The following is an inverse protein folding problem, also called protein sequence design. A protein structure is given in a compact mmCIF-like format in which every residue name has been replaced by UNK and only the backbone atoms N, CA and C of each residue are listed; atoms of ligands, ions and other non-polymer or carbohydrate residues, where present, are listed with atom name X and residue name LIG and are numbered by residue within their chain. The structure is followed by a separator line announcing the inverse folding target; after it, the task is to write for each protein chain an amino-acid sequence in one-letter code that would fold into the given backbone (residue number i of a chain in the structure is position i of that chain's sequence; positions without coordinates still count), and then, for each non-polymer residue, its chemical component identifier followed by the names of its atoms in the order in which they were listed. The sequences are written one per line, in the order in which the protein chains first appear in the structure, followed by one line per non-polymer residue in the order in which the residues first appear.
data_IF_351586812552
#
_entry.id   IF_351586812552
#
_cell.length_a   1.000
_cell.length_b   1.000
_cell.length_c   1.000
_cell.angle_alpha   90.00
_cell.angle_beta   90.00
_cell.angle_gamma   90.00
#
_symmetry.space_group_name_H-M   'P 1'
#
loop_
_entity.id
_entity.type
_entity.pdbx_description
1 polymer ?
#
# COMPACT_ATOMS: atom_id res chain seq x y z
N UNK A 1 4.47 -11.84 9.74
CA UNK A 1 3.11 -11.61 9.46
C UNK A 1 2.60 -12.96 9.32
N UNK A 2 1.04 -12.52 10.32
CA UNK A 2 -0.32 -13.65 10.58
C UNK A 2 -0.36 -14.39 9.04
N UNK A 3 -0.83 -15.87 9.56
CA UNK A 3 -1.18 -16.40 7.62
C UNK A 3 -2.64 -16.25 7.51
N UNK A 4 -3.39 -15.50 8.90
CA UNK A 4 -4.57 -15.18 8.79
C UNK A 4 -4.76 -14.09 7.67
N UNK A 5 -3.35 -13.03 7.85
CA UNK A 5 -4.17 -11.91 7.14
C UNK A 5 -4.03 -11.97 5.70
N UNK A 6 -3.19 -12.58 4.71
CA UNK A 6 -2.70 -13.34 4.01
C UNK A 6 -4.35 -13.35 3.07
N UNK A 7 -4.58 -14.49 4.21
CA UNK A 7 -6.42 -15.10 3.74
C UNK A 7 -7.36 -14.20 3.51
N UNK A 8 -7.14 -13.20 4.41
CA UNK A 8 -8.33 -11.86 4.41
C UNK A 8 -8.22 -11.07 3.30
N UNK A 9 -6.52 -10.48 2.97
CA UNK A 9 -6.31 -9.31 2.24
C UNK A 9 -6.66 -10.40 1.17
N UNK A 10 -6.50 -11.50 0.21
CA UNK A 10 -6.68 -12.26 -0.53
C UNK A 10 -8.38 -12.24 -1.38
N UNK A 11 -9.30 -12.60 0.18
CA UNK A 11 -10.79 -12.51 0.18
C UNK A 11 -11.10 -11.00 -0.56
N UNK A 12 -10.34 -9.85 0.26
CA UNK A 12 -10.93 -8.40 -0.22
C UNK A 12 -10.39 -8.08 -1.25
N UNK A 13 -9.46 -8.98 -1.98
CA UNK A 13 -9.06 -8.06 -3.41
C UNK A 13 -9.65 -9.21 -4.07
N UNK A 14 -10.70 -10.12 -3.76
CA UNK A 14 -11.32 -11.01 -5.03
C UNK A 14 -10.33 -12.46 -5.32
N UNK A 15 -9.55 -12.48 -4.81
CA UNK A 15 -8.18 -13.44 -5.42
C UNK A 15 -8.56 -15.11 -4.49
N UNK A 16 -8.59 -16.30 -5.42
CA UNK A 16 -8.62 -17.36 -4.68
C UNK A 16 -7.70 -18.05 -4.52
N UNK A 17 -7.31 -18.87 -3.32
CA UNK A 17 -6.51 -19.22 -3.16
C UNK A 17 -6.75 -20.69 -3.51
N UNK A 18 -5.00 -21.56 -3.97
CA UNK A 18 -4.00 -21.34 -3.36
C UNK A 18 -3.33 -20.43 -3.99
N UNK A 19 -2.40 -19.10 -3.47
CA UNK A 19 -1.43 -18.50 -4.00
C UNK A 19 0.20 -19.23 -4.28
N UNK A 20 0.94 -19.74 -5.41
CA UNK A 20 1.88 -19.87 -5.46
C UNK A 20 2.84 -18.90 -5.45
N UNK A 21 3.85 -19.04 -5.10
CA UNK A 21 5.18 -17.77 -4.88
C UNK A 21 5.26 -17.44 -6.56
N UNK A 22 4.68 -17.27 -7.86
CA UNK A 22 5.37 -17.11 -8.72
C UNK A 22 4.98 -16.19 -9.57
N UNK A 23 5.25 -15.60 -10.39
CA UNK A 23 5.73 -14.37 -11.40
C UNK A 23 4.39 -14.12 -11.86
N UNK A 24 3.28 -14.90 -12.51
CA UNK A 24 1.95 -14.78 -12.54
C UNK A 24 0.97 -14.71 -11.23
N UNK A 25 1.44 -15.25 -10.44
CA UNK A 25 0.42 -15.17 -9.47
C UNK A 25 0.73 -13.67 -8.64
N UNK A 26 1.98 -12.76 -8.64
CA UNK A 26 2.00 -11.35 -8.44
C UNK A 26 1.46 -10.57 -9.38
N UNK A 27 1.91 -11.05 -10.73
CA UNK A 27 0.74 -9.91 -11.97
C UNK A 27 0.04 -10.01 -11.48
N UNK A 28 -1.19 -11.34 -11.21
CA UNK A 28 -2.84 -10.66 -11.04
C UNK A 28 -2.88 -10.34 -9.86
N UNK A 29 -2.18 -10.35 -8.68
CA UNK A 29 -2.38 -9.80 -7.50
C UNK A 29 -2.42 -8.29 -7.64
N UNK A 30 -1.09 -7.97 -8.38
CA UNK A 30 -0.88 -6.76 -8.42
C UNK A 30 -1.92 -5.93 -9.57
N UNK A 31 -2.54 -6.71 -10.80
CA UNK A 31 -3.69 -6.31 -11.01
C UNK A 31 -5.34 -6.09 -10.41
N UNK A 32 -5.21 -7.04 -9.60
CA UNK A 32 -6.73 -7.03 -8.29
C UNK A 32 -6.43 -5.58 -7.68
N UNK A 33 -5.53 -5.59 -6.97
CA UNK A 33 -5.13 -5.17 -5.94
C UNK A 33 -6.26 -3.37 -6.02
N UNK A 34 -5.21 -2.87 -7.02
CA UNK A 34 -6.14 -1.32 -7.45
C UNK A 34 -7.20 -1.42 -8.22
N UNK A 35 -8.19 -2.32 -8.56
CA UNK A 35 -9.26 -2.89 -8.18
C UNK A 35 -10.41 -2.84 -7.41
N UNK A 36 -9.37 -3.29 -6.23
CA UNK A 36 -10.38 -3.77 -5.12
C UNK A 36 -10.12 -2.60 -3.98
N UNK A 37 -9.14 -2.13 -4.04
CA UNK A 37 -8.15 -1.30 -3.14
C UNK A 37 -8.07 0.50 -3.70
N UNK A 38 -9.02 1.25 -3.97
CA UNK A 38 -8.52 2.04 -4.28
C UNK A 38 -7.60 3.05 -3.50
N UNK A 39 -7.13 3.78 -4.37
CA UNK A 39 -6.04 4.96 -3.72
C UNK A 39 -6.63 6.28 -3.33
N UNK A 40 -6.42 6.95 -1.89
CA UNK A 40 -6.87 7.83 -0.99
C UNK A 40 -6.00 8.97 -0.64
N UNK A 41 -6.05 10.00 -0.62
CA UNK A 41 -4.91 10.92 -0.02
C UNK A 41 -6.44 11.89 1.11
N UNK A 42 -7.66 11.00 1.97
CA UNK A 42 -8.08 12.36 2.50
C UNK A 42 -7.69 12.29 4.40
N UNK A 43 -7.15 11.15 4.70
CA UNK A 43 -6.76 11.19 5.91
C UNK A 43 -5.55 12.25 6.15
N UNK A 44 -4.32 12.53 5.60
CA UNK A 44 -3.37 13.65 5.51
C UNK A 44 -3.87 14.90 4.77
N UNK A 45 -5.13 14.92 3.84
CA UNK A 45 -5.51 16.32 3.67
C UNK A 45 -6.36 16.76 4.71
N UNK A 46 -6.50 15.79 5.68
CA UNK A 46 -7.84 16.52 6.67
C UNK A 46 -6.72 16.82 8.29
N UNK A 47 -5.39 17.07 7.87
CA UNK A 47 -4.38 16.65 8.92
C UNK A 47 -4.37 15.44 9.79
N UNK A 48 -4.80 14.15 10.08
CA UNK A 48 -5.09 12.78 10.10
C UNK A 48 -3.99 12.34 10.65
N UNK A 49 -3.24 11.39 11.72
CA UNK A 49 -2.48 10.80 11.46
C UNK A 49 -2.38 9.69 11.09
N UNK A 50 -1.92 9.39 10.25
CA UNK A 50 -1.61 8.41 9.23
C UNK A 50 -0.66 7.19 10.01
N UNK A 51 -1.42 5.95 10.62
CA UNK A 51 -0.87 5.15 11.67
C UNK A 51 -0.24 4.01 10.03
N UNK A 52 1.10 3.25 10.37
CA UNK A 52 1.74 2.58 9.35
C UNK A 52 2.09 1.29 10.03
N UNK A 53 1.67 0.69 11.48
CA UNK A 53 2.02 0.02 12.33
C UNK A 53 0.89 -1.24 11.46
N UNK A 54 1.43 -2.52 11.64
CA UNK A 54 0.60 -3.87 10.63
C UNK A 54 -0.48 -3.64 11.04
N UNK A 55 -0.82 -3.55 12.75
CA UNK A 55 -2.47 -4.18 13.18
C UNK A 55 -3.33 -2.55 12.98
N UNK A 56 -2.66 -1.12 12.70
CA UNK A 56 -3.27 -0.33 11.48
C UNK A 56 -3.44 -0.18 10.13
N UNK A 57 -3.06 -1.14 9.82
CA UNK A 57 -2.85 -1.02 8.30
C UNK A 57 -3.72 -2.44 8.17
N UNK A 58 -3.56 -3.34 8.84
CA UNK A 58 -4.86 -4.49 9.01
C UNK A 58 -6.11 -4.04 8.93
N UNK A 59 -6.31 -3.40 10.15
CA UNK A 59 -7.75 -2.14 10.14
C UNK A 59 -7.80 -1.46 9.34
N UNK A 60 -7.29 -1.09 8.91
CA UNK A 60 -7.20 0.13 7.48
C UNK A 60 -7.96 -0.72 6.36
N UNK A 61 -6.93 -1.38 6.34
CA UNK A 61 -6.83 -2.02 4.68
C UNK A 61 -8.12 -3.30 4.51
N UNK A 62 -8.20 -3.80 5.43
CA UNK A 62 -9.18 -5.18 5.46
C UNK A 62 -10.23 -5.66 6.26
N UNK A 63 -10.58 -4.40 7.66
CA UNK A 63 -11.34 -4.51 8.55
C UNK A 63 -12.34 -3.25 8.45
N UNK A 64 -11.82 -2.39 7.81
CA UNK A 64 -12.57 -1.03 8.09
C UNK A 64 -13.15 -0.71 6.64
N UNK A 65 -12.41 -1.24 4.98
CA UNK A 65 -12.80 -1.28 3.69
C UNK A 65 -12.46 0.37 3.96
N UNK A 66 -11.10 1.12 4.48
CA UNK A 66 -10.86 2.14 3.94
C UNK A 66 -9.68 1.74 2.72
N UNK A 67 -9.38 3.09 1.71
CA UNK A 67 -8.38 3.23 0.81
C UNK A 67 -7.07 3.01 1.56
N UNK A 68 -5.98 2.89 0.39
CA UNK A 68 -4.87 2.68 0.46
C UNK A 68 -4.39 4.53 0.68
N UNK A 69 -3.73 4.42 1.40
CA UNK A 69 -2.77 5.97 1.22
C UNK A 69 -1.40 5.95 1.77
N UNK A 70 -0.51 6.61 0.75
CA UNK A 70 0.84 6.87 0.76
C UNK A 70 1.37 7.66 2.19
N UNK A 71 1.67 7.38 2.64
CA UNK A 71 2.26 8.15 4.02
C UNK A 71 4.09 8.19 3.59
N UNK A 72 3.68 9.82 3.04
CA UNK A 72 5.13 10.58 2.80
C UNK A 72 4.84 11.73 2.67
N UNK A 73 6.15 12.45 3.43
CA UNK A 73 5.46 14.13 2.79
C UNK A 73 6.56 13.77 1.12
N UNK A 74 5.66 14.24 0.60
CA UNK A 74 5.89 14.69 -1.01
C UNK A 74 4.55 15.80 -1.23
N UNK A 75 4.71 16.83 -0.26
CA UNK A 75 4.58 17.83 -0.97
C UNK A 75 5.71 18.31 -1.59
N UNK A 76 5.30 18.41 -2.79
CA UNK A 76 6.87 18.75 -4.13
C UNK A 76 6.49 20.13 -3.72
N UNK A 77 7.08 21.06 -2.58
CA UNK A 77 7.85 22.38 -2.80
C UNK A 77 8.56 22.34 -3.85
N UNK A 78 8.87 23.67 -4.59
CA UNK A 78 9.33 23.53 -5.50
C UNK A 78 11.22 23.93 -5.19
N UNK A 79 11.12 23.90 -3.69
CA UNK A 79 12.58 24.85 -3.54
C UNK A 79 13.30 23.84 -2.70
N UNK A 80 13.11 22.84 -2.66
CA UNK A 80 14.31 21.65 -2.29
C UNK A 80 15.25 20.94 -3.19
N UNK A 81 14.68 21.04 -5.04
CA UNK A 81 15.75 20.45 -5.75
C UNK A 81 16.69 21.08 -5.94
N UNK A 82 17.83 21.30 -5.06
CA UNK A 82 19.57 21.36 -5.14
C UNK A 82 19.67 21.00 -3.88
N UNK A 83 20.57 20.04 -4.60
CA UNK A 83 22.20 19.09 -3.54
C UNK A 83 21.62 18.02 -2.96
N UNK A 84 21.64 16.73 -3.92
CA UNK A 84 22.43 15.69 -3.27
C UNK A 84 22.38 14.67 -4.24
N UNK A 85 23.07 13.93 -5.56
CA UNK A 85 23.74 13.25 -5.66
C UNK A 85 23.95 11.90 -5.35
N UNK A 86 22.94 11.68 -6.24
CA UNK A 86 23.22 10.05 -6.43
C UNK A 86 24.74 10.12 -7.41
N UNK A 87 25.23 8.91 -6.79
CA UNK A 87 26.65 8.88 -7.81
C UNK A 87 26.74 7.65 -7.33
N UNK A 88 26.29 6.42 -8.62
CA UNK A 88 26.30 5.06 -8.63
C UNK A 88 27.78 4.97 -8.93
N UNK A 89 28.25 3.74 -8.61
CA UNK A 89 29.69 3.06 -8.84
C UNK A 89 29.60 2.62 -10.20
N UNK A 90 30.70 2.75 -10.43
CA UNK A 90 31.67 1.74 -11.76
C UNK A 90 32.82 2.32 -12.12
#
# INVERSE_FOLDING_TARGET
MPPAFLDRYFARIGYGVPASATLDTLSRLHALHPQAIPFENLDPLLGRPVRLDLDSIERKLVLAGRRATTSSTIFFSPKACARSAFRSPA
#
